data_IF_849630509255
#
_entry.id   IF_849630509255
#
_cell.length_a   1.000
_cell.length_b   1.000
_cell.length_c   1.000
_cell.angle_alpha   90.00
_cell.angle_beta   90.00
_cell.angle_gamma   90.00
#
_symmetry.space_group_name_H-M   'P 1'
#
loop_
_entity.id
_entity.type
_entity.pdbx_description
1 polymer ?
#
# COMPACT_ATOMS: atom_id res chain seq x y z
N UNK A 1 -19.95 15.30 20.59
CA UNK A 1 -20.11 15.62 19.10
C UNK A 1 -20.37 14.75 18.31
N UNK A 2 -21.33 15.15 17.52
CA UNK A 2 -22.06 13.90 16.49
C UNK A 2 -21.03 13.85 15.40
N UNK A 3 -20.13 12.98 14.65
CA UNK A 3 -18.95 13.12 13.47
C UNK A 3 -19.50 11.74 12.92
N UNK A 4 -19.74 12.36 11.41
CA UNK A 4 -20.05 11.56 9.93
C UNK A 4 -19.00 11.09 10.11
N UNK A 5 -18.97 10.03 9.10
CA UNK A 5 -17.51 8.68 8.22
C UNK A 5 -18.21 7.92 7.43
N UNK A 6 -17.48 7.66 6.55
CA UNK A 6 -17.52 6.32 6.03
C UNK A 6 -16.77 5.49 6.17
N UNK A 7 -16.94 4.06 5.97
CA UNK A 7 -16.35 2.86 6.22
C UNK A 7 -15.98 2.57 4.44
N UNK A 8 -14.91 2.51 3.97
CA UNK A 8 -14.42 2.04 2.80
C UNK A 8 -13.54 0.76 3.37
N UNK A 9 -13.09 0.27 1.84
CA UNK A 9 -12.27 -0.83 1.50
C UNK A 9 -11.56 -0.67 0.66
N UNK A 10 -9.96 -1.01 0.36
CA UNK A 10 -9.54 -0.94 -0.92
C UNK A 10 -8.72 -2.64 -0.60
N UNK A 11 -9.35 -3.60 -1.22
CA UNK A 11 -8.76 -4.99 -1.33
C UNK A 11 -8.54 -5.37 0.28
N UNK A 12 -9.58 -5.47 0.84
CA UNK A 12 -9.57 -6.10 1.91
C UNK A 12 -8.69 -4.95 3.15
N UNK A 13 -8.41 -4.00 3.09
CA UNK A 13 -7.57 -3.12 4.11
C UNK A 13 -8.98 -2.46 4.42
N UNK A 14 -9.15 -1.95 5.29
CA UNK A 14 -10.57 -0.93 5.70
C UNK A 14 -10.11 0.20 6.59
N UNK A 15 -10.33 0.90 6.29
CA UNK A 15 -10.65 2.06 6.40
C UNK A 15 -12.15 2.89 7.29
N UNK A 16 -12.03 3.64 8.07
CA UNK A 16 -13.08 5.29 8.51
C UNK A 16 -12.33 6.65 7.92
N UNK A 17 -13.01 6.72 6.89
CA UNK A 17 -12.58 7.89 6.59
C UNK A 17 -13.98 9.24 6.62
N UNK A 18 -12.84 9.97 7.43
CA UNK A 18 -13.54 11.19 7.84
C UNK A 18 -13.51 12.52 7.15
N UNK A 19 -14.26 13.58 7.08
CA UNK A 19 -14.34 14.45 6.00
C UNK A 19 -14.16 15.47 7.34
N UNK A 20 -12.93 16.50 7.24
CA UNK A 20 -12.78 17.83 8.15
C UNK A 20 -12.58 18.95 7.25
N UNK A 21 -13.11 18.77 6.07
CA UNK A 21 -13.14 19.80 4.87
C UNK A 21 -14.56 20.83 5.61
N UNK A 22 -15.84 19.91 5.79
CA UNK A 22 -17.14 20.15 6.18
C UNK A 22 -17.62 20.11 7.13
N UNK A 23 -17.11 19.06 8.31
CA UNK A 23 -17.06 18.91 9.84
C UNK A 23 -16.26 19.71 11.00
N UNK A 24 -16.27 19.82 11.89
CA UNK A 24 -15.25 20.05 12.74
C UNK A 24 -14.83 18.98 13.77
N UNK A 25 -13.84 18.41 13.80
CA UNK A 25 -13.76 17.48 14.93
C UNK A 25 -11.79 17.60 15.24
N UNK A 26 -11.64 16.83 16.32
CA UNK A 26 -10.47 16.78 16.63
C UNK A 26 -10.15 15.37 17.08
N UNK A 27 -9.54 14.77 16.53
CA UNK A 27 -9.53 13.05 17.15
C UNK A 27 -7.86 12.89 17.42
N UNK A 28 -8.30 12.81 19.01
CA UNK A 28 -7.09 12.27 19.78
C UNK A 28 -6.66 10.82 19.79
N UNK A 29 -5.39 10.96 19.87
CA UNK A 29 -4.91 9.02 19.80
C UNK A 29 -5.96 7.92 20.71
N UNK A 30 -6.22 8.29 21.94
CA UNK A 30 -7.52 7.71 23.00
C UNK A 30 -8.40 7.31 21.58
N UNK A 31 -9.07 8.11 21.20
CA UNK A 31 -10.26 8.13 20.47
C UNK A 31 -10.40 7.42 19.46
N UNK A 32 -8.82 7.82 18.31
CA UNK A 32 -8.81 6.89 17.32
C UNK A 32 -8.71 5.54 18.02
N UNK A 33 -7.63 5.02 18.87
CA UNK A 33 -7.67 3.24 19.27
C UNK A 33 -9.00 3.25 19.41
N UNK A 34 -10.33 3.81 20.03
CA UNK A 34 -11.66 3.31 20.98
C UNK A 34 -12.19 2.97 19.26
N UNK A 35 -12.40 4.13 18.49
CA UNK A 35 -13.07 3.63 17.20
C UNK A 35 -12.77 2.48 16.13
N UNK A 36 -11.18 2.23 16.56
CA UNK A 36 -10.52 1.13 15.61
C UNK A 36 -10.68 -0.01 16.03
N UNK A 37 -11.49 -0.32 17.28
CA UNK A 37 -11.71 -0.85 18.04
C UNK A 37 -13.07 -2.14 17.28
N UNK A 38 -12.62 -3.45 16.81
CA UNK A 38 -13.59 -3.91 15.89
C UNK A 38 -15.11 -4.45 16.77
N UNK A 39 -15.11 -4.58 18.47
CA UNK A 39 -15.97 -4.67 19.47
C UNK A 39 -16.72 -4.14 19.62
N UNK A 40 -16.01 -2.93 20.26
CA UNK A 40 -16.37 -1.71 21.04
C UNK A 40 -16.37 -0.24 20.36
N UNK A 41 -15.66 -0.42 19.00
CA UNK A 41 -15.75 0.88 18.13
C UNK A 41 -16.32 0.43 16.81
N UNK A 42 -15.96 1.51 15.77
CA UNK A 42 -16.63 1.09 14.29
C UNK A 42 -15.34 -0.31 13.83
N UNK A 43 -14.40 -0.48 14.23
CA UNK A 43 -13.70 -1.27 13.47
C UNK A 43 -12.78 -0.98 12.40
N UNK A 44 -11.58 -0.88 12.45
CA UNK A 44 -10.98 -0.04 11.04
C UNK A 44 -9.33 -0.69 11.53
N UNK A 45 -8.65 -0.76 10.11
CA UNK A 45 -7.19 -0.90 10.18
C UNK A 45 -6.28 0.30 10.54
N UNK A 46 -7.08 1.59 9.64
CA UNK A 46 -6.75 3.05 9.41
C UNK A 46 -8.03 4.34 9.75
N UNK A 47 -7.69 4.91 10.49
CA UNK A 47 -8.34 6.14 9.57
C UNK A 47 -7.55 7.45 8.56
N UNK A 48 -8.33 7.57 8.17
CA UNK A 48 -8.01 8.45 7.34
C UNK A 48 -9.05 10.04 7.06
N UNK A 49 -8.20 10.89 7.19
CA UNK A 49 -8.61 11.87 7.30
C UNK A 49 -8.59 12.91 6.10
N UNK A 50 -9.85 14.02 5.99
CA UNK A 50 -9.44 14.62 4.68
C UNK A 50 -9.68 16.16 4.79
N UNK A 51 -8.57 16.78 5.03
CA UNK A 51 -7.96 18.42 5.76
C UNK A 51 -8.00 19.50 4.12
N UNK A 52 -8.85 20.87 4.87
CA UNK A 52 -7.81 21.50 3.93
C UNK A 52 -6.29 21.59 3.46
N UNK A 53 -5.85 22.19 2.36
CA UNK A 53 -4.61 21.94 2.24
C UNK A 53 -3.90 23.21 2.98
N UNK A 54 -2.78 22.97 2.94
CA UNK A 54 -1.89 24.31 3.54
C UNK A 54 -1.18 24.59 2.53
N UNK A 55 -0.69 23.61 1.53
CA UNK A 55 0.02 24.51 0.69
C UNK A 55 -1.23 24.74 -0.55
N UNK A 56 -1.57 25.97 -1.25
CA UNK A 56 -2.91 26.33 -1.87
C UNK A 56 -2.63 25.66 -3.73
N UNK A 57 -1.46 25.24 -3.81
CA UNK A 57 -0.94 24.51 -5.00
C UNK A 57 -1.79 22.84 -5.11
N UNK A 58 -2.36 22.38 -3.89
CA UNK A 58 -2.82 21.18 -3.34
C UNK A 58 -4.57 21.38 -3.49
N UNK A 59 -5.03 20.27 -3.23
CA UNK A 59 -6.41 20.52 -3.39
C UNK A 59 -7.08 19.94 -2.37
N UNK A 60 -6.24 18.84 -1.50
CA UNK A 60 -6.60 18.64 0.13
C UNK A 60 -5.15 17.97 0.79
N UNK A 61 -5.69 18.18 2.13
CA UNK A 61 -4.44 17.30 2.74
C UNK A 61 -5.26 16.17 3.34
N UNK A 62 -4.14 14.99 2.72
CA UNK A 62 -4.89 13.43 3.46
C UNK A 62 -3.86 13.04 4.70
N UNK A 63 -4.23 12.97 5.22
CA UNK A 63 -3.49 12.34 6.73
C UNK A 63 -3.89 10.99 7.10
N UNK A 64 -3.17 10.10 7.67
CA UNK A 64 -3.76 8.38 7.98
C UNK A 64 -2.75 8.33 9.25
N UNK A 65 -4.24 7.59 10.03
CA UNK A 65 -3.54 6.97 11.69
C UNK A 65 -3.84 5.44 11.44
N UNK A 66 -2.94 4.89 12.12
CA UNK A 66 -3.16 3.50 12.15
C UNK A 66 -4.19 3.23 13.54
N UNK A 67 -4.60 2.04 13.95
CA UNK A 67 -5.71 1.26 15.07
C UNK A 67 -4.93 2.10 16.21
N UNK A 68 -3.45 2.32 16.24
CA UNK A 68 -3.02 2.48 17.65
C UNK A 68 -2.75 3.64 17.91
N UNK A 69 -3.43 4.67 17.00
CA UNK A 69 -3.09 6.62 16.44
C UNK A 69 -2.18 6.82 16.75
N UNK A 70 -1.16 6.23 15.82
CA UNK A 70 -0.06 6.61 15.20
C UNK A 70 -0.13 7.27 13.85
N UNK A 71 0.45 8.12 13.93
CA UNK A 71 0.42 8.87 12.14
C UNK A 71 1.54 8.44 11.05
N UNK A 72 0.87 7.58 10.10
CA UNK A 72 1.86 7.11 8.61
C UNK A 72 1.94 8.14 7.50
N UNK A 73 2.73 7.75 6.81
CA UNK A 73 3.24 8.83 6.33
C UNK A 73 2.53 8.49 4.84
N UNK A 74 2.55 7.12 4.42
CA UNK A 74 1.80 6.77 3.20
C UNK A 74 1.11 5.55 3.02
N UNK A 75 -0.05 5.59 2.65
CA UNK A 75 -0.88 4.20 2.40
C UNK A 75 -1.43 3.84 0.54
N UNK A 76 -1.08 3.27 0.20
CA UNK A 76 -1.69 3.38 -1.07
C UNK A 76 -2.84 2.98 -1.14
N UNK A 77 -3.44 1.78 -0.34
CA UNK A 77 -5.02 1.52 -0.37
C UNK A 77 -5.63 2.30 -0.19
N UNK A 78 -5.21 3.44 1.01
CA UNK A 78 -5.77 4.54 1.71
C UNK A 78 -5.77 5.70 0.84
N UNK A 79 -4.59 5.95 -0.19
CA UNK A 79 -4.56 7.13 -1.14
C UNK A 79 -5.96 6.25 -2.14
N UNK A 80 -6.28 4.97 -2.14
CA UNK A 80 -7.29 5.21 -3.61
C UNK A 80 -8.95 5.41 -2.70
N UNK A 81 -9.22 4.81 -1.71
CA UNK A 81 -10.27 4.92 -0.68
C UNK A 81 -10.45 6.68 -0.89
N UNK A 82 -8.96 7.36 -0.32
CA UNK A 82 -9.45 8.94 -0.34
C UNK A 82 -10.08 9.59 -1.35
N UNK A 83 -9.06 9.21 -2.64
CA UNK A 83 -9.55 9.35 -4.38
C UNK A 83 -11.18 9.67 -4.57
N UNK A 84 -11.56 8.21 -4.23
CA UNK A 84 -12.92 8.07 -4.30
C UNK A 84 -13.70 8.55 -3.39
N UNK A 85 -13.43 8.60 -1.98
CA UNK A 85 -14.41 9.18 -0.58
C UNK A 85 -14.41 10.85 -1.42
N UNK A 86 -13.61 11.87 -1.99
CA UNK A 86 -13.94 13.17 -2.03
C UNK A 86 -14.41 13.24 -3.40
N UNK A 87 -14.49 12.57 -4.15
CA UNK A 87 -15.63 12.87 -5.47
C UNK A 87 -16.50 11.69 -5.01
N UNK A 88 -17.12 10.66 -4.38
CA UNK A 88 -18.13 10.15 -3.62
C UNK A 88 -19.23 11.38 -3.15
N UNK A 89 -18.30 11.98 -1.98
CA UNK A 89 -18.82 13.10 -1.12
C UNK A 89 -18.95 14.50 -2.03
N UNK A 90 -18.74 14.78 -3.20
CA UNK A 90 -18.33 16.30 -4.43
C UNK A 90 -17.52 16.77 -3.41
N UNK A 91 -16.63 16.66 -2.69
CA UNK A 91 -16.29 17.73 -2.38
C UNK A 91 -15.04 18.26 -3.45
N UNK A 92 -14.55 17.38 -4.57
CA UNK A 92 -14.30 17.79 -5.94
C UNK A 92 -15.09 17.41 -6.87
N UNK A 93 -14.82 17.68 -7.99
CA UNK A 93 -15.59 17.55 -9.81
C UNK A 93 -13.80 16.90 -10.11
N UNK A 94 -12.64 17.04 -9.96
CA UNK A 94 -11.42 16.94 -10.68
C UNK A 94 -11.22 15.24 -10.79
N UNK A 95 -10.91 14.80 -11.78
CA UNK A 95 -10.54 13.45 -12.06
C UNK A 95 -8.95 13.21 -11.58
N UNK A 96 -8.25 14.38 -11.57
CA UNK A 96 -6.79 14.37 -11.25
C UNK A 96 -6.89 15.31 -9.60
N UNK A 97 -6.32 14.76 -8.94
CA UNK A 97 -6.55 15.44 -7.51
C UNK A 97 -5.26 15.32 -6.70
N UNK A 98 -4.22 15.94 -6.48
CA UNK A 98 -3.42 16.50 -5.45
C UNK A 98 -3.35 16.77 -4.62
N UNK A 99 -2.93 16.10 -3.57
CA UNK A 99 -2.91 16.42 -2.12
C UNK A 99 -1.66 16.04 -1.23
N UNK A 100 -1.74 17.02 -0.59
CA UNK A 100 -0.30 17.17 0.57
C UNK A 100 -0.51 15.94 1.76
N UNK A 101 0.47 15.14 1.63
CA UNK A 101 0.68 14.42 2.88
C UNK A 101 2.02 14.46 3.44
N UNK A 102 2.43 13.28 4.82
CA UNK A 102 3.43 13.65 5.44
C UNK A 102 4.39 13.15 4.80
N UNK A 103 4.18 12.45 3.78
CA UNK A 103 5.30 12.32 2.96
C UNK A 103 5.54 12.45 1.47
N UNK A 104 4.82 13.93 1.48
CA UNK A 104 5.06 14.55 0.31
C UNK A 104 4.02 15.13 -0.15
N UNK A 105 3.79 15.67 -1.09
CA UNK A 105 2.85 15.62 -2.51
C UNK A 105 2.56 14.43 -3.42
N UNK A 106 1.29 14.15 -3.51
CA UNK A 106 1.08 12.68 -4.14
C UNK A 106 -0.47 12.97 -5.39
N UNK A 107 0.03 12.53 -6.23
CA UNK A 107 -1.05 12.58 -7.21
C UNK A 107 -2.00 11.60 -7.45
N UNK A 108 -3.69 11.66 -7.86
CA UNK A 108 -4.13 10.47 -8.12
C UNK A 108 -5.35 10.98 -8.75
N UNK A 109 -5.28 9.85 -9.48
CA UNK A 109 -6.62 9.90 -10.66
C UNK A 109 -7.70 8.75 -10.53
N UNK A 110 -8.83 9.47 -10.96
CA UNK A 110 -9.79 8.56 -10.72
C UNK A 110 -10.53 8.35 -12.05
N UNK A 111 -10.45 7.01 -12.22
CA UNK A 111 -10.31 6.63 -13.79
C UNK A 111 -12.60 5.85 -13.94
N UNK A 112 -12.79 6.10 -15.12
CA UNK A 112 -14.17 6.14 -15.77
C UNK A 112 -14.79 5.20 -15.20
N UNK A 113 -13.97 4.17 -15.09
CA UNK A 113 -14.73 2.70 -14.47
C UNK A 113 -14.60 2.93 -12.91
N UNK A 114 -14.02 3.78 -12.13
CA UNK A 114 -14.47 3.83 -10.89
C UNK A 114 -12.79 3.41 -9.99
N UNK A 115 -12.06 2.68 -10.78
CA UNK A 115 -10.58 2.55 -10.42
C UNK A 115 -9.89 3.93 -10.15
N UNK A 116 -8.65 3.79 -9.36
CA UNK A 116 -7.68 4.85 -8.85
C UNK A 116 -6.60 4.71 -9.31
N UNK A 117 -5.62 5.42 -9.98
CA UNK A 117 -4.42 5.21 -10.07
C UNK A 117 -3.52 6.18 -9.17
N UNK A 118 -2.48 5.62 -8.72
CA UNK A 118 -1.29 6.34 -8.10
C UNK A 118 -0.19 6.18 -8.34
N UNK A 119 0.55 7.31 -8.34
CA UNK A 119 1.69 7.49 -8.81
C UNK A 119 2.55 6.64 -7.79
N UNK A 120 3.23 5.68 -7.44
CA UNK A 120 4.26 4.87 -6.14
C UNK A 120 5.39 5.74 -6.45
N UNK A 121 5.87 6.54 -7.54
CA UNK A 121 7.30 6.76 -7.75
C UNK A 121 8.32 6.08 -8.60
N UNK A 122 9.42 6.16 -8.36
CA UNK A 122 9.97 4.86 -8.80
C UNK A 122 11.06 4.29 -8.13
N UNK A 123 10.85 2.42 -8.51
CA UNK A 123 11.22 1.75 -7.75
C UNK A 123 13.18 2.12 -7.92
N UNK A 124 13.84 1.81 -6.40
CA UNK A 124 14.83 2.38 -6.25
C UNK A 124 15.15 0.57 -5.89
N UNK A 125 16.57 0.62 -6.71
CA UNK A 125 17.27 -0.96 -6.42
C UNK A 125 18.88 -0.99 -5.75
N UNK A 126 19.23 0.46 -5.70
CA UNK A 126 20.67 0.15 -5.66
C UNK A 126 20.33 -0.18 -3.88
N UNK A 127 21.39 -1.02 -3.39
CA UNK A 127 21.49 -1.27 -2.29
C UNK A 127 21.64 0.01 -0.73
N UNK A 128 21.95 1.17 -1.30
CA UNK A 128 21.99 1.91 0.08
C UNK A 128 20.67 2.75 0.19
N UNK A 129 20.07 2.50 -1.21
CA UNK A 129 18.41 3.26 -1.15
C UNK A 129 17.64 2.09 -0.39
N UNK A 130 17.92 1.18 0.02
CA UNK A 130 17.32 -0.80 0.82
C UNK A 130 18.08 -0.45 1.61
N UNK A 131 17.98 -0.20 3.18
CA UNK A 131 18.49 -0.76 4.37
C UNK A 131 18.76 -1.92 4.09
N UNK A 132 20.10 -2.72 3.08
CA UNK A 132 20.01 -3.88 2.71
C UNK A 132 21.50 -4.14 2.58
N UNK A 133 22.14 -4.99 3.22
CA UNK A 133 23.45 -5.42 3.11
C UNK A 133 24.14 -6.16 1.81
N UNK A 134 24.55 -5.44 0.64
CA UNK A 134 24.59 -6.05 -0.29
C UNK A 134 25.73 -5.42 -0.93
N UNK A 135 27.11 -5.70 -1.46
CA UNK A 135 28.20 -4.78 -2.01
C UNK A 135 27.60 -4.41 -3.45
N UNK A 136 26.78 -5.13 -4.35
CA UNK A 136 26.34 -4.76 -5.52
C UNK A 136 24.96 -4.42 -5.82
N UNK A 137 24.35 -3.97 -6.77
CA UNK A 137 23.08 -4.13 -6.83
C UNK A 137 22.86 -5.20 -8.16
N UNK A 138 22.28 -6.31 -7.64
CA UNK A 138 21.56 -7.26 -8.82
C UNK A 138 20.16 -7.58 -9.01
N UNK A 139 19.69 -8.34 -10.06
CA UNK A 139 18.37 -8.71 -10.48
C UNK A 139 17.81 -9.58 -9.24
N UNK A 140 18.94 -10.24 -8.55
CA UNK A 140 18.69 -11.52 -7.68
C UNK A 140 20.01 -11.71 -6.87
N UNK A 141 19.36 -11.70 -5.75
CA UNK A 141 20.57 -11.62 -4.55
C UNK A 141 19.99 -13.16 -3.69
N UNK A 142 20.95 -13.80 -3.24
CA UNK A 142 21.37 -14.73 -2.46
C UNK A 142 20.82 -14.55 -0.52
N UNK A 143 19.90 -15.34 -0.24
CA UNK A 143 19.39 -15.04 1.09
C UNK A 143 19.44 -16.59 1.52
N UNK A 144 20.58 -16.51 2.41
CA UNK A 144 20.52 -18.04 3.37
C UNK A 144 19.47 -18.09 4.93
N UNK A 145 18.81 -18.49 4.83
CA UNK A 145 17.11 -18.46 5.54
C UNK A 145 17.01 -20.25 5.71
N UNK A 146 17.27 -20.41 7.18
CA UNK A 146 17.08 -21.34 8.06
C UNK A 146 18.01 -22.83 7.06
N UNK A 147 19.03 -22.84 6.82
CA UNK A 147 19.72 -23.40 6.21
C UNK A 147 19.60 -23.25 4.34
N UNK A 148 18.44 -23.25 3.86
CA UNK A 148 18.10 -23.13 2.56
C UNK A 148 18.75 -21.65 2.39
N UNK A 149 18.97 -22.10 0.81
CA UNK A 149 19.63 -20.54 -0.12
C UNK A 149 18.67 -20.25 -1.36
N UNK A 150 18.34 -19.47 -0.87
CA UNK A 150 16.89 -19.05 -2.13
C UNK A 150 17.36 -17.83 -2.22
N UNK A 151 16.73 -16.85 -3.59
CA UNK A 151 17.06 -16.07 -4.51
C UNK A 151 16.11 -14.93 -4.43
N UNK A 152 16.53 -13.78 -3.84
CA UNK A 152 15.29 -12.55 -4.19
C UNK A 152 15.68 -11.50 -5.25
N UNK A 153 14.56 -10.68 -5.55
CA UNK A 153 14.86 -9.69 -6.23
C UNK A 153 14.62 -8.43 -4.75
N UNK A 154 15.36 -7.63 -4.66
CA UNK A 154 15.38 -6.36 -3.80
C UNK A 154 14.48 -5.26 -4.16
N UNK A 155 13.98 -4.62 -4.09
CA UNK A 155 13.67 -3.00 -4.23
C UNK A 155 13.16 -2.31 -3.12
N UNK A 156 12.86 -0.92 -2.86
CA UNK A 156 12.41 -0.06 -2.19
C UNK A 156 11.12 0.81 -3.08
N UNK A 157 10.16 0.42 -2.81
CA UNK A 157 9.07 0.95 -3.09
C UNK A 157 8.50 2.73 -1.41
N UNK A 158 9.73 3.26 -1.39
CA UNK A 158 9.91 3.71 -0.28
C UNK A 158 9.92 3.10 1.30
N UNK A 159 9.48 1.74 0.96
CA UNK A 159 10.00 0.92 1.91
C UNK A 159 10.86 -0.70 1.28
N UNK A 160 11.17 -1.38 2.53
CA UNK A 160 12.20 -2.56 1.47
C UNK A 160 11.32 -3.65 1.24
N UNK A 161 11.24 -4.18 0.09
CA UNK A 161 10.99 -5.56 -0.34
C UNK A 161 11.96 -6.44 -0.72
N UNK A 162 12.06 -7.85 -0.28
CA UNK A 162 12.26 -8.85 -1.15
C UNK A 162 11.21 -9.74 -1.84
N UNK A 163 11.40 -10.02 -2.78
CA UNK A 163 10.08 -10.92 -3.79
C UNK A 163 11.08 -12.13 -4.27
N UNK A 164 10.75 -13.21 -3.58
CA UNK A 164 10.68 -14.22 -4.33
C UNK A 164 10.03 -14.88 -5.23
N UNK A 165 10.40 -15.64 -6.39
CA UNK A 165 9.61 -16.60 -7.51
C UNK A 165 9.24 -17.75 -6.53
N UNK A 166 7.91 -18.18 -6.93
CA UNK A 166 7.79 -19.56 -6.41
C UNK A 166 6.88 -20.04 -7.43
N UNK A 167 6.83 -21.33 -7.65
CA UNK A 167 5.98 -22.39 -8.58
C UNK A 167 4.51 -22.02 -8.29
N UNK A 168 4.21 -22.51 -7.40
CA UNK A 168 2.59 -22.38 -7.09
C UNK A 168 2.20 -21.65 -5.44
N UNK A 169 1.47 -20.08 -5.71
CA UNK A 169 1.42 -19.25 -4.88
C UNK A 169 0.58 -19.85 -3.23
N UNK A 170 -0.06 -20.92 -3.77
CA UNK A 170 -1.22 -21.32 -2.89
C UNK A 170 -0.79 -22.09 -2.04
N UNK A 171 0.47 -23.03 -2.26
CA UNK A 171 1.48 -23.84 -1.97
C UNK A 171 2.87 -23.28 -1.13
N UNK A 172 2.86 -21.99 -1.35
CA UNK A 172 4.17 -20.93 -1.05
C UNK A 172 3.93 -20.82 0.62
N UNK A 173 5.56 -21.91 1.02
CA UNK A 173 5.28 -21.74 2.80
C UNK A 173 5.83 -20.13 3.56
N UNK A 174 4.75 -19.52 3.24
CA UNK A 174 4.66 -18.05 4.15
C UNK A 174 4.91 -17.20 4.93
N UNK A 175 4.41 -18.83 5.94
CA UNK A 175 4.11 -18.77 7.22
C UNK A 175 5.70 -18.55 7.72
N UNK A 176 6.27 -20.25 7.24
CA UNK A 176 7.54 -20.26 7.22
C UNK A 176 8.64 -19.49 6.80
N UNK A 177 8.90 -19.11 5.97
CA UNK A 177 9.87 -18.40 5.11
C UNK A 177 9.84 -16.77 5.22
N UNK A 178 8.19 -16.19 5.38
CA UNK A 178 7.85 -14.69 5.70
C UNK A 178 8.71 -14.11 6.80
N UNK A 179 8.66 -14.70 8.09
CA UNK A 179 9.03 -14.28 8.75
C UNK A 179 10.63 -14.60 9.47
N UNK A 180 11.07 -15.41 8.69
CA UNK A 180 12.43 -15.58 8.91
C UNK A 180 13.30 -14.62 7.84
N UNK A 181 12.36 -14.10 6.84
CA UNK A 181 13.10 -13.18 5.70
C UNK A 181 12.93 -12.00 6.07
N UNK A 182 12.00 -12.04 6.76
CA UNK A 182 11.41 -10.00 7.49
C UNK A 182 12.46 -9.73 8.32
N UNK A 183 13.69 -10.63 9.79
CA UNK A 183 14.13 -10.58 10.19
C UNK A 183 15.65 -10.69 10.00
N UNK A 184 15.38 -11.24 8.67
CA UNK A 184 17.20 -11.76 7.73
C UNK A 184 17.91 -10.58 8.18
N UNK A 185 19.56 -11.04 8.57
CA UNK A 185 20.46 -9.64 9.21
C UNK A 185 20.49 -9.00 8.17
N UNK A 186 20.89 -9.24 6.77
CA UNK A 186 20.97 -8.62 5.93
C UNK A 186 20.06 -7.69 5.74
N UNK A 187 18.90 -7.33 6.21
CA UNK A 187 17.64 -6.16 6.48
C UNK A 187 17.96 -5.79 7.63
N UNK A 188 18.72 -4.64 8.10
CA UNK A 188 18.57 -4.54 9.22
C UNK A 188 17.41 -3.48 9.87
N UNK A 189 16.37 -3.06 8.54
CA UNK A 189 15.32 -2.53 9.11
C UNK A 189 14.12 -3.70 8.79
N UNK A 190 14.08 -4.44 8.68
CA UNK A 190 13.28 -5.45 8.34
C UNK A 190 12.92 -5.42 6.99
N UNK A 191 12.30 -6.21 6.30
CA UNK A 191 11.64 -6.19 5.10
C UNK A 191 10.06 -6.88 4.51
N UNK A 192 9.52 -6.22 3.60
CA UNK A 192 8.26 -6.94 3.47
C UNK A 192 9.05 -7.84 2.11
N UNK A 193 7.99 -9.39 2.50
CA UNK A 193 8.25 -10.36 1.40
C UNK A 193 6.98 -10.41 0.40
N UNK A 194 7.38 -10.94 -0.60
CA UNK A 194 6.54 -10.89 -1.81
C UNK A 194 7.14 -12.81 -2.23
N UNK A 195 5.70 -13.30 -2.68
CA UNK A 195 5.72 -14.62 -2.80
C UNK A 195 4.84 -14.44 -4.16
N UNK A 196 6.06 -14.27 -5.34
CA UNK A 196 5.61 -14.10 -6.48
C UNK A 196 5.31 -15.60 -7.32
N UNK A 197 4.17 -15.61 -8.12
CA UNK A 197 3.92 -17.08 -9.08
C UNK A 197 3.88 -15.78 -10.52
N UNK A 198 4.74 -16.52 -11.50
CA UNK A 198 4.57 -15.79 -13.15
C UNK A 198 3.42 -16.58 -13.34
N UNK A 199 2.45 -15.82 -14.39
CA UNK A 199 1.44 -16.91 -14.78
C UNK A 199 1.38 -16.77 -16.15
N UNK A 200 1.65 -15.63 -16.65
CA UNK A 200 2.10 -14.91 -17.71
C UNK A 200 3.21 -13.69 -18.20
N UNK A 201 3.47 -13.30 -19.08
CA UNK A 201 4.06 -11.93 -18.95
C UNK A 201 3.61 -10.96 -18.05
N UNK A 202 2.57 -10.35 -18.75
CA UNK A 202 1.63 -9.79 -17.81
C UNK A 202 0.35 -10.00 -16.83
N UNK A 203 0.69 -11.10 -16.38
CA UNK A 203 -0.35 -11.80 -15.48
C UNK A 203 0.70 -12.40 -14.43
N UNK A 204 0.55 -12.12 -13.02
CA UNK A 204 0.71 -12.45 -11.14
C UNK A 204 0.48 -12.71 -10.39
N UNK A 205 0.37 -14.20 -9.63
CA UNK A 205 -0.32 -13.76 -8.13
C UNK A 205 0.45 -13.98 -7.55
N UNK A 206 0.11 -12.78 -6.22
CA UNK A 206 0.76 -12.57 -5.23
C UNK A 206 0.37 -12.85 -3.70
N UNK A 207 1.45 -13.24 -3.00
CA UNK A 207 1.12 -13.07 -1.12
C UNK A 207 2.24 -12.35 -0.47
N UNK A 208 1.90 -11.49 0.52
CA UNK A 208 2.78 -10.80 0.56
C UNK A 208 2.84 -10.86 2.76
N UNK A 209 4.04 -11.17 3.18
CA UNK A 209 4.16 -11.22 4.38
C UNK A 209 4.83 -9.60 4.73
N UNK A 210 3.93 -8.87 5.17
CA UNK A 210 4.20 -7.64 5.47
C UNK A 210 4.88 -7.04 6.93
N UNK A 211 5.71 -6.39 7.12
CA UNK A 211 6.85 -6.19 8.23
C UNK A 211 5.64 -5.53 9.03
N UNK A 212 5.95 -6.42 10.71
CA UNK A 212 5.33 -5.94 11.52
C UNK A 212 3.90 -6.59 11.17
N UNK A 213 3.34 -6.98 10.24
CA UNK A 213 1.94 -7.43 10.43
C UNK A 213 2.03 -9.04 10.47
N UNK A 214 2.59 -9.51 9.80
CA UNK A 214 2.33 -10.82 8.90
C UNK A 214 1.66 -10.78 7.74
N UNK A 215 1.08 -11.79 7.01
CA UNK A 215 0.82 -12.11 6.26
C UNK A 215 -0.92 -11.13 5.64
N UNK A 216 -1.15 -10.71 4.99
CA UNK A 216 -1.83 -9.31 4.43
C UNK A 216 -2.32 -10.00 3.66
N UNK A 217 -3.90 -9.52 3.61
CA UNK A 217 -4.54 -9.73 1.98
C UNK A 217 -3.92 -8.72 1.00
N UNK A 218 -3.60 -7.70 1.36
CA UNK A 218 -3.29 -6.84 -0.41
C UNK A 218 -2.01 -5.93 -0.04
N UNK A 219 -1.06 -5.89 -0.22
CA UNK A 219 -0.20 -4.91 -0.17
C UNK A 219 0.27 -4.74 -1.64
N UNK A 220 -0.21 -2.79 -1.41
CA UNK A 220 0.40 -2.40 -2.49
C UNK A 220 1.60 -2.09 -3.21
N UNK A 221 2.65 -1.53 -2.44
CA UNK A 221 3.50 -1.48 -2.55
C UNK A 221 4.61 -3.01 -2.91
N UNK A 222 3.96 -3.77 -2.20
CA UNK A 222 4.45 -5.53 -2.12
C UNK A 222 3.76 -5.75 -4.37
N UNK A 223 2.55 -5.24 -4.08
CA UNK A 223 2.55 -5.52 -6.07
C UNK A 223 3.15 -4.60 -6.60
N UNK A 224 3.72 -3.41 -6.16
CA UNK A 224 4.51 -2.99 -7.39
C UNK A 224 6.19 -3.30 -7.60
N UNK A 225 6.34 -3.77 -6.22
CA UNK A 225 7.76 -4.01 -5.82
C UNK A 225 7.71 -5.47 -6.61
N UNK A 226 6.88 -6.82 -7.01
CA UNK A 226 7.15 -7.77 -7.63
C UNK A 226 7.12 -7.65 -9.30
N UNK A 227 6.40 -6.68 -9.29
CA UNK A 227 6.30 -6.12 -10.92
C UNK A 227 7.57 -5.70 -11.67
N UNK A 228 8.24 -4.84 -10.12
CA UNK A 228 9.13 -4.48 -10.76
C UNK A 228 10.76 -4.71 -10.61
N UNK A 229 10.86 -6.11 -9.61
CA UNK A 229 11.50 -7.23 -9.66
C UNK A 229 11.80 -8.56 -10.96
N UNK A 230 9.99 -8.45 -11.72
CA UNK A 230 9.83 -9.52 -12.71
C UNK A 230 9.69 -8.98 -13.76
N UNK A 231 10.28 -7.43 -14.38
CA UNK A 231 10.20 -6.96 -15.07
C UNK A 231 11.71 -6.75 -15.23
N UNK A 232 12.55 -6.30 -14.20
CA UNK A 232 14.08 -6.15 -14.29
C UNK A 232 14.74 -7.59 -14.75
N UNK A 233 14.25 -8.59 -13.98
CA UNK A 233 14.53 -9.88 -14.26
C UNK A 233 14.13 -10.32 -16.00
N UNK A 234 13.14 -9.89 -16.64
CA UNK A 234 12.96 -10.16 -18.04
C UNK A 234 12.04 -11.42 -17.36
N UNK A 235 11.48 -11.34 -16.87
CA UNK A 235 9.74 -12.23 -16.56
C UNK A 235 8.97 -11.70 -16.55
N UNK A 236 8.36 -10.36 -16.80
CA UNK A 236 7.07 -9.64 -16.98
C UNK A 236 7.46 -8.44 -17.84
N UNK A 237 6.34 -7.96 -18.59
CA UNK A 237 6.26 -7.08 -19.61
C UNK A 237 5.53 -6.02 -19.12
N UNK A 238 5.55 -4.77 -18.98
CA UNK A 238 4.26 -3.55 -18.80
C UNK A 238 3.25 -3.51 -19.84
N UNK A 239 1.85 -3.60 -19.27
CA UNK A 239 1.11 -3.77 -17.97
C UNK A 239 1.19 -4.85 -17.15
N UNK A 240 0.83 -5.06 -16.10
CA UNK A 240 0.81 -6.14 -15.61
C UNK A 240 -0.72 -6.36 -14.64
N UNK A 241 -0.90 -7.30 -14.77
CA UNK A 241 -2.41 -7.26 -13.42
C UNK A 241 -1.82 -8.47 -12.54
N UNK A 242 -2.36 -8.10 -11.12
CA UNK A 242 -1.42 -8.75 -10.21
C UNK A 242 -3.00 -9.30 -9.37
N UNK A 243 -2.91 -10.43 -8.81
CA UNK A 243 -4.27 -11.16 -8.05
C UNK A 243 -3.02 -11.35 -6.83
N UNK A 244 -3.70 -10.61 -5.84
CA UNK A 244 -3.98 -10.17 -4.29
C UNK A 244 -4.75 -11.48 -3.71
N UNK A 245 -4.73 -12.15 -2.55
CA UNK A 245 -5.73 -12.36 -1.78
C UNK A 245 -7.02 -11.61 -1.62
N UNK A 246 -7.01 -10.24 -1.73
CA UNK A 246 -8.01 -9.31 -1.34
C UNK A 246 -8.61 -8.97 -2.34
N UNK A 247 -7.97 -9.23 -3.92
CA UNK A 247 -8.31 -8.92 -5.41
C UNK A 247 -7.26 -8.37 -6.12
N UNK A 248 -7.59 -7.69 -7.27
CA UNK A 248 -7.01 -7.02 -8.32
C UNK A 248 -6.12 -5.76 -8.19
N UNK A 249 -4.44 -5.39 -8.95
CA UNK A 249 -4.43 -4.54 -9.24
C UNK A 249 -3.63 -4.65 -10.25
N UNK A 250 -3.51 -3.42 -11.08
CA UNK A 250 -2.96 -3.30 -12.23
C UNK A 250 -1.89 -2.47 -11.96
N UNK A 251 -0.89 -2.88 -12.63
CA UNK A 251 0.77 -2.06 -12.40
C UNK A 251 1.30 -1.88 -13.52
N UNK A 252 1.73 -0.63 -14.25
CA UNK A 252 2.08 0.08 -15.16
C UNK A 252 4.12 0.66 -14.72
N UNK A 253 5.00 0.15 -15.54
CA UNK A 253 6.21 0.60 -15.24
C UNK A 253 6.94 0.65 -16.63
N UNK A 254 7.44 1.63 -17.32
CA UNK A 254 8.62 1.97 -18.24
C UNK A 254 9.59 1.13 -18.17
N UNK A 255 10.14 1.10 -16.83
CA UNK A 255 11.43 0.55 -16.43
C UNK A 255 12.53 1.71 -15.88
N UNK A 256 13.38 1.72 -16.05
CA UNK A 256 14.31 2.70 -15.24
C UNK A 256 14.06 3.77 -14.52
N UNK A 257 14.08 5.16 -14.83
CA UNK A 257 14.00 6.36 -13.71
C UNK A 257 12.40 6.50 -14.17
N UNK A 258 11.69 5.88 -14.88
CA UNK A 258 9.64 5.91 -14.57
C UNK A 258 9.22 6.21 -13.48
N UNK A 259 8.42 6.81 -12.93
CA UNK A 259 7.65 6.33 -11.84
C UNK A 259 6.75 5.13 -12.73
N UNK A 260 6.63 4.18 -11.21
CA UNK A 260 5.74 2.96 -11.28
C UNK A 260 4.15 3.37 -10.93
N UNK A 261 3.22 3.33 -11.70
CA UNK A 261 1.39 3.32 -11.38
C UNK A 261 1.16 2.67 -11.16
N UNK A 262 -0.17 2.75 -10.07
CA UNK A 262 -0.37 1.11 -9.75
C UNK A 262 -2.16 1.84 -10.10
N UNK A 263 -3.15 1.23 -10.71
CA UNK A 263 -4.57 1.22 -10.61
C UNK A 263 -5.22 -0.02 -9.83
N UNK A 264 -6.31 0.21 -9.14
CA UNK A 264 -6.67 -0.60 -8.35
C UNK A 264 -8.29 0.11 -8.04
N UNK A 265 -9.07 -0.92 -6.90
CA UNK A 265 -10.43 -0.55 -6.91
C UNK A 265 -10.26 0.34 -5.38
N UNK A 266 -11.28 1.09 -5.19
CA UNK A 266 -11.59 1.47 -3.75
C UNK A 266 -13.23 1.58 -3.49
N UNK A 267 -13.81 1.18 -2.51
CA UNK A 267 -15.59 0.27 -2.45
C UNK A 267 -15.15 1.32 -0.66
N UNK A 268 -16.68 1.70 -1.28
CA UNK A 268 -17.47 2.46 -0.32
C UNK A 268 -18.36 1.14 0.26
N UNK A 269 -18.37 1.01 1.77
CA UNK A 269 -19.21 -0.37 2.39
C UNK A 269 -20.38 0.50 2.82
N UNK A 270 -20.31 1.60 3.77
CA UNK A 270 -21.49 2.18 4.29
C UNK A 270 -21.42 3.66 4.84
N UNK A 271 -21.83 4.70 5.07
CA UNK A 271 -21.96 5.75 5.69
C UNK A 271 -22.15 5.70 7.61
N UNK A 272 -21.71 6.17 8.10
CA UNK A 272 -22.19 5.82 9.90
C UNK A 272 -21.77 7.15 10.54
N UNK A 273 -22.50 7.75 11.55
CA UNK A 273 -22.53 8.27 12.60
C UNK A 273 -22.08 8.18 13.77
N UNK A 274 -20.91 8.39 14.33
CA UNK A 274 -20.47 8.14 16.30
C UNK A 274 -20.73 9.47 16.77
N UNK A 275 -21.18 9.14 17.99
CA UNK A 275 -21.09 10.22 19.04
C UNK A 275 -19.56 10.55 19.60
N UNK A 276 -18.91 11.17 19.68
CA UNK A 276 -17.56 11.61 20.58
C UNK A 276 -17.81 12.10 21.54
N UNK A 277 -17.47 11.64 22.55
CA UNK A 277 -17.44 11.74 23.92
C UNK A 277 -16.36 12.82 24.81
#
# INVERSE_FOLDING_TARGET
>A
MLLHFTKMQGLGNDFMVVDLVTQRARLGDDQIRQLADRRFGIGFDQLLVVEPPRDPEMDFRYRIYNADGSEVENCGNGARCFARFVRDQRLTHKHEIHVETAGGPLTLVVEDDGRVRVDMGMPRFAPEALPFDAAEDRPLHPLDVNGERLEAGVVSMGNPHAVLQVDDVYTAPVERLGPAIEAHPRFPRRVNVGFMQVISAHEIRLRVYERGSGETLACGTGACAAVACGIRQGLLESPVNVHLRGGDLRIEWAGGDAPLIMSGPAERVFDGRVVLN
#
